data_IF_290440887602
#
_entry.id   IF_290440887602
#
_cell.length_a   1.000
_cell.length_b   1.000
_cell.length_c   1.000
_cell.angle_alpha   90.00
_cell.angle_beta   90.00
_cell.angle_gamma   90.00
#
_symmetry.space_group_name_H-M   'P 1'
#
loop_
_entity.id
_entity.type
_entity.pdbx_description
1 polymer ?
#
# COMPACT_ATOMS: atom_id res chain seq x y z
N UNK A 1 -16.02 7.65 6.70
CA UNK A 1 -15.11 7.74 7.52
C UNK A 1 -13.83 7.65 7.27
N UNK A 2 -13.06 8.79 7.24
CA UNK A 2 -11.37 8.20 7.13
C UNK A 2 -10.85 8.28 7.90
N UNK A 3 -11.03 6.53 8.37
CA UNK A 3 -10.07 5.78 9.17
C UNK A 3 -8.53 5.63 8.66
N UNK A 4 -7.59 6.19 9.05
CA UNK A 4 -6.61 5.90 8.94
C UNK A 4 -6.30 4.43 9.54
N UNK A 5 -5.55 4.24 8.72
CA UNK A 5 -5.26 2.48 9.32
C UNK A 5 -4.12 2.78 10.71
N UNK A 6 -4.24 1.60 11.84
CA UNK A 6 -3.37 2.35 13.09
C UNK A 6 -2.20 2.58 12.64
N UNK A 7 -1.63 3.56 13.69
CA UNK A 7 -0.46 3.69 13.18
C UNK A 7 0.57 3.10 14.45
N UNK A 8 1.47 2.69 13.76
CA UNK A 8 2.79 1.38 14.65
C UNK A 8 4.02 2.06 14.75
N UNK A 9 4.09 3.72 13.78
CA UNK A 9 5.24 4.61 14.23
C UNK A 9 4.71 5.41 14.95
N UNK A 10 5.62 6.25 15.46
CA UNK A 10 5.37 7.86 16.35
C UNK A 10 5.13 8.95 15.43
N UNK A 11 4.76 10.07 15.37
CA UNK A 11 4.83 10.88 15.01
C UNK A 11 6.33 12.13 14.60
N UNK A 12 7.12 11.61 15.58
CA UNK A 12 8.42 12.11 16.18
C UNK A 12 9.19 10.79 15.30
N UNK A 13 9.22 10.02 14.82
CA UNK A 13 9.74 8.90 14.09
C UNK A 13 9.68 9.66 12.52
N UNK A 14 8.24 9.59 12.51
CA UNK A 14 7.81 10.15 10.90
C UNK A 14 8.54 11.61 10.38
N UNK A 15 8.69 12.15 11.38
CA UNK A 15 9.11 13.60 11.50
C UNK A 15 11.06 13.58 11.22
N UNK A 16 11.40 12.51 12.27
CA UNK A 16 12.52 12.11 11.81
C UNK A 16 13.17 11.67 10.57
N UNK A 17 12.67 10.35 10.00
CA UNK A 17 12.22 10.06 8.62
C UNK A 17 12.50 11.29 7.46
N UNK A 18 11.27 12.05 7.66
CA UNK A 18 11.10 13.28 6.86
C UNK A 18 12.31 14.16 6.03
N UNK A 19 13.22 14.34 7.73
CA UNK A 19 13.61 15.13 7.96
C UNK A 19 15.29 14.96 7.11
N UNK A 20 15.14 13.11 7.45
CA UNK A 20 16.53 12.37 6.80
C UNK A 20 16.25 12.42 5.24
N UNK A 21 15.31 13.08 4.96
CA UNK A 21 15.20 12.95 3.13
C UNK A 21 14.40 11.78 2.64
N UNK A 22 13.39 10.75 3.83
CA UNK A 22 12.27 9.87 3.15
C UNK A 22 11.09 10.57 2.63
N UNK A 23 11.08 10.10 1.45
CA UNK A 23 9.77 10.23 1.03
C UNK A 23 8.73 10.00 1.74
N UNK A 24 7.50 10.63 1.58
CA UNK A 24 5.94 10.53 2.12
C UNK A 24 5.60 8.61 1.33
N UNK A 25 6.04 8.38 0.62
CA UNK A 25 5.64 6.99 0.43
C UNK A 25 6.77 5.90 1.03
N UNK A 26 7.83 6.41 0.81
CA UNK A 26 8.08 5.54 1.73
C UNK A 26 8.44 5.54 3.38
N UNK A 27 7.69 6.16 3.39
CA UNK A 27 6.89 6.29 5.34
C UNK A 27 6.29 5.49 5.47
N UNK A 28 5.19 5.85 4.39
CA UNK A 28 3.82 4.51 4.02
C UNK A 28 4.63 2.92 4.33
N UNK A 29 5.38 2.72 3.75
CA UNK A 29 5.86 1.89 3.47
C UNK A 29 6.67 1.20 4.85
N UNK A 30 6.95 2.02 5.38
CA UNK A 30 7.78 2.28 6.90
C UNK A 30 6.83 1.18 7.70
N UNK A 31 5.50 2.33 8.05
CA UNK A 31 4.48 2.07 8.62
C UNK A 31 3.50 0.42 8.30
N UNK A 32 3.81 0.26 7.51
CA UNK A 32 3.37 -0.87 6.48
C UNK A 32 4.58 -2.42 7.15
N UNK A 33 5.43 -2.10 7.36
CA UNK A 33 6.27 -3.14 7.55
C UNK A 33 6.33 -2.65 9.65
N UNK A 34 6.13 -1.74 9.87
CA UNK A 34 6.12 -1.64 11.22
C UNK A 34 4.87 -2.37 12.11
N UNK A 35 3.45 -2.08 11.26
CA UNK A 35 2.41 -3.40 11.30
C UNK A 35 2.94 -4.67 11.60
N UNK A 36 3.42 -4.91 10.16
CA UNK A 36 3.50 -6.57 10.06
C UNK A 36 4.59 -6.90 11.15
N UNK A 37 5.63 -6.21 11.15
CA UNK A 37 6.61 -6.77 12.80
C UNK A 37 5.50 -7.02 14.04
N UNK A 38 4.61 -5.61 14.23
CA UNK A 38 3.42 -5.86 15.31
C UNK A 38 2.46 -7.68 14.94
N UNK A 39 2.26 -7.73 14.04
CA UNK A 39 1.54 -9.03 13.69
C UNK A 39 0.43 -8.36 13.23
N UNK A 40 -0.03 -7.19 12.92
CA UNK A 40 -1.39 -6.94 12.58
C UNK A 40 -1.08 -6.72 10.76
N UNK A 41 -1.36 -7.96 10.40
CA UNK A 41 -1.36 -7.90 8.93
C UNK A 41 -2.34 -6.99 8.08
N UNK A 42 -3.03 -6.64 8.95
CA UNK A 42 -5.18 -5.81 8.35
C UNK A 42 -4.12 -4.61 7.93
N UNK A 43 -3.61 -3.89 8.96
CA UNK A 43 -3.24 -2.72 9.28
C UNK A 43 -1.69 -2.53 7.97
N UNK A 44 -0.57 -3.38 8.30
CA UNK A 44 0.49 -3.47 7.22
C UNK A 44 -0.33 -3.50 5.44
N UNK A 45 -1.38 -4.34 5.40
CA UNK A 45 -1.79 -3.91 3.82
C UNK A 45 -2.25 -2.76 3.68
N UNK A 46 -3.20 -2.15 4.92
CA UNK A 46 -3.76 -0.91 5.05
C UNK A 46 -3.13 0.45 4.43
N UNK A 47 -1.78 0.51 5.02
CA UNK A 47 -0.48 0.93 4.65
C UNK A 47 0.01 0.77 3.49
N UNK A 48 0.60 -0.17 3.38
CA UNK A 48 0.80 -0.32 1.66
C UNK A 48 -0.34 0.13 0.80
N UNK A 49 -1.50 -0.27 0.84
CA UNK A 49 -2.58 0.25 0.07
C UNK A 49 -2.51 1.94 -0.20
N UNK A 50 -2.45 2.38 0.99
CA UNK A 50 -1.70 3.99 0.65
C UNK A 50 -0.50 4.56 -0.14
N UNK A 51 0.48 3.58 -0.08
CA UNK A 51 1.55 3.84 -0.70
C UNK A 51 1.32 3.40 -2.28
N UNK A 52 2.13 4.31 -3.09
CA UNK A 52 2.19 4.21 -4.92
C UNK A 52 3.08 3.59 -4.50
N UNK A 53 2.97 2.32 -5.14
CA UNK A 53 3.51 0.62 -5.44
C UNK A 53 3.58 1.25 -7.23
N UNK A 54 4.87 0.44 -7.15
CA UNK A 54 5.07 0.81 -8.94
C UNK A 54 4.94 -0.47 -9.32
N UNK A 55 3.96 -0.52 -10.88
CA UNK A 55 3.23 -1.57 -11.26
C UNK A 55 3.63 -2.78 -11.06
N UNK A 56 5.04 -3.14 -11.30
CA UNK A 56 5.43 -4.43 -11.04
C UNK A 56 5.26 -5.25 -10.35
N UNK A 57 4.73 -4.49 -8.80
CA UNK A 57 5.11 -4.65 -7.48
C UNK A 57 3.25 -5.40 -7.29
N UNK A 58 2.15 -4.21 -7.77
CA UNK A 58 1.04 -4.47 -8.17
C UNK A 58 0.74 -5.85 -8.99
N UNK A 59 1.31 -5.79 -10.16
CA UNK A 59 1.53 -7.23 -11.12
C UNK A 59 1.78 -8.42 -9.88
N UNK A 60 2.80 -8.19 -9.05
CA UNK A 60 3.22 -9.87 -8.60
C UNK A 60 1.93 -9.95 -7.55
N UNK A 61 1.76 -8.76 -7.08
CA UNK A 61 0.57 -8.94 -5.90
C UNK A 61 -0.66 -9.50 -6.42
N UNK A 62 -1.16 -8.70 -7.43
CA UNK A 62 -2.45 -9.73 -8.52
C UNK A 62 -2.27 -11.14 -8.79
N UNK A 63 -0.80 -11.67 -8.96
CA UNK A 63 -0.20 -12.68 -9.02
C UNK A 63 -0.71 -13.93 -8.20
N UNK A 64 -0.45 -13.13 -6.92
CA UNK A 64 -0.02 -14.01 -6.08
C UNK A 64 -1.93 -14.02 -5.27
N UNK A 65 -2.25 -13.06 -5.05
CA UNK A 65 -3.39 -13.11 -4.29
C UNK A 65 -4.80 -13.02 -5.11
N UNK A 66 -4.50 -12.50 -6.37
CA UNK A 66 -5.76 -12.16 -7.31
C UNK A 66 -6.07 -10.73 -7.37
N UNK A 67 -6.78 -10.40 -8.50
CA UNK A 67 -7.35 -8.73 -8.75
C UNK A 67 -8.06 -8.10 -7.98
N UNK A 68 -9.43 -9.51 -7.40
CA UNK A 68 -10.30 -9.10 -6.16
C UNK A 68 -9.54 -8.51 -5.04
N UNK A 69 -8.14 -8.81 -4.70
CA UNK A 69 -7.33 -8.69 -3.42
C UNK A 69 -7.04 -7.10 -3.43
N UNK A 70 -6.85 -6.65 -4.63
CA UNK A 70 -6.22 -5.19 -5.28
C UNK A 70 -7.44 -4.50 -4.98
N UNK A 71 -8.46 -4.70 -5.33
CA UNK A 71 -9.60 -4.35 -5.67
C UNK A 71 -10.02 -3.88 -4.21
N UNK A 72 -10.48 -4.78 -2.72
CA UNK A 72 -10.90 -5.27 -1.78
C UNK A 72 -9.77 -4.08 -1.02
N UNK A 73 -8.62 -4.47 -1.09
CA UNK A 73 -7.84 -3.45 -0.13
C UNK A 73 -7.75 -1.91 -0.69
N UNK A 74 -8.38 -1.66 -1.31
CA UNK A 74 -8.52 -0.02 -1.96
C UNK A 74 -6.52 0.66 -2.61
N UNK A 75 -6.03 -0.48 -3.03
CA UNK A 75 -4.23 -0.22 -3.72
C UNK A 75 -4.80 1.04 -5.03
N UNK A 76 -3.67 1.81 -5.10
CA UNK A 76 -3.92 2.84 -6.25
C UNK A 76 -3.20 1.91 -7.31
N UNK A 77 -4.70 1.74 -8.26
CA UNK A 77 -4.05 1.02 -9.09
C UNK A 77 -3.77 2.24 -10.64
N UNK A 78 -4.09 3.42 -10.57
CA UNK A 78 -3.50 3.96 -11.87
C UNK A 78 -2.85 3.91 -12.46
N UNK A 79 -1.22 3.69 -11.80
CA UNK A 79 -0.16 3.75 -12.66
C UNK A 79 0.05 2.19 -12.96
N UNK A 80 -0.39 1.26 -12.39
CA UNK A 80 -0.82 -0.37 -13.01
C UNK A 80 -1.52 -0.29 -14.06
N UNK A 81 -2.55 0.31 -14.28
CA UNK A 81 -3.55 0.62 -15.36
C UNK A 81 -3.01 1.35 -16.28
N UNK A 82 -1.99 2.66 -16.40
CA UNK A 82 -1.83 2.60 -17.57
C UNK A 82 -0.85 2.10 -18.12
N UNK A 83 0.33 1.10 -16.89
CA UNK A 83 1.58 0.73 -18.17
C UNK A 83 1.38 -0.78 -18.49
N UNK A 84 -0.38 -1.21 -17.67
CA UNK A 84 -0.55 -2.95 -18.10
C UNK A 84 -2.22 -3.21 -18.99
N UNK A 85 -2.68 -1.86 -18.52
CA UNK A 85 -3.79 -1.84 -19.54
C UNK A 85 -5.09 -2.04 -18.40
N UNK A 86 -6.41 -1.63 -18.27
CA UNK A 86 -7.28 -1.53 -17.16
C UNK A 86 -7.99 -3.12 -17.81
N UNK A 87 -7.38 -4.25 -16.67
CA UNK A 87 -8.44 -5.45 -16.74
C UNK A 87 -9.67 -5.34 -15.53
N UNK A 88 -10.34 -4.51 -16.46
CA UNK A 88 -11.86 -4.36 -15.73
C UNK A 88 -12.13 -5.11 -16.50
N UNK A 89 -12.52 -6.76 -16.76
CA UNK A 89 -13.48 -6.90 -17.94
C UNK A 89 -13.83 -8.19 -16.80
N UNK A 90 -14.37 -8.29 -15.82
CA UNK A 90 -15.33 -9.87 -15.79
C UNK A 90 -16.34 -9.83 -16.82
N UNK A 91 -16.01 -11.59 -16.79
CA UNK A 91 -17.20 -12.19 -18.20
C UNK A 91 -18.29 -12.47 -17.05
N UNK A 92 -19.60 -11.62 -17.77
CA UNK A 92 -20.81 -11.99 -17.14
C UNK A 92 -21.26 -12.94 -17.72
#
# INVERSE_FOLDING_TARGET
MSTKPKSYMTEEDRTRRRAGGMSENAILMAESRAADHAGDEEAAWAWLALAELPAHSLAFLKGQFGAQFIRDRGFRTEDADAAYGSDSRDPA
#
